data_IF_139900124568
#
_entry.id   IF_139900124568
#
_cell.length_a   1.000
_cell.length_b   1.000
_cell.length_c   1.000
_cell.angle_alpha   90.00
_cell.angle_beta   90.00
_cell.angle_gamma   90.00
#
_symmetry.space_group_name_H-M   'P 1'
#
loop_
_entity.id
_entity.type
_entity.pdbx_description
1 polymer ?
#
# COMPACT_ATOMS: atom_id res chain seq x y z
N UNK A 1 17.25 -17.18 -3.32
CA UNK A 1 18.13 -16.70 -2.15
C UNK A 1 17.24 -15.77 -0.87
N UNK A 2 17.97 -15.36 0.42
CA UNK A 2 17.57 -14.63 1.42
C UNK A 2 18.77 -13.45 1.28
N UNK A 3 18.25 -12.28 1.45
CA UNK A 3 18.52 -10.77 1.08
C UNK A 3 18.33 -10.06 2.13
N UNK A 4 19.46 -9.02 2.46
CA UNK A 4 19.34 -7.99 3.13
C UNK A 4 19.71 -6.67 3.03
N UNK A 5 19.44 -6.07 2.19
CA UNK A 5 19.78 -4.61 1.77
C UNK A 5 20.30 -3.63 2.73
N UNK A 6 21.34 -2.67 2.61
CA UNK A 6 21.69 -1.61 3.35
C UNK A 6 20.70 -0.86 3.78
N UNK A 7 20.58 -0.56 5.14
CA UNK A 7 19.69 0.42 5.92
C UNK A 7 18.26 -0.03 5.70
N UNK A 8 18.02 -1.41 5.12
CA UNK A 8 16.54 -1.78 5.50
C UNK A 8 16.69 -2.96 6.29
N UNK A 9 14.92 -2.60 7.28
CA UNK A 9 15.25 -3.51 8.40
C UNK A 9 14.72 -5.08 7.99
N UNK A 10 14.31 -5.17 6.76
CA UNK A 10 13.14 -5.94 6.30
C UNK A 10 14.43 -6.80 5.13
N UNK A 11 14.23 -8.63 6.05
CA UNK A 11 14.66 -9.90 5.30
C UNK A 11 13.80 -10.16 3.99
N UNK A 12 14.37 -10.43 2.33
CA UNK A 12 13.59 -11.02 1.85
C UNK A 12 14.26 -12.16 1.81
N UNK A 13 12.58 -12.24 0.65
CA UNK A 13 13.42 -14.36 0.64
C UNK A 13 12.59 -14.86 -0.89
N UNK A 14 13.53 -14.61 -1.74
CA UNK A 14 13.48 -14.91 -2.75
C UNK A 14 13.35 -16.47 -3.19
N UNK A 15 12.16 -17.04 -3.47
CA UNK A 15 11.75 -18.44 -3.43
C UNK A 15 11.41 -19.08 -5.08
N UNK A 16 12.52 -19.95 -4.90
CA UNK A 16 12.22 -20.64 -6.38
C UNK A 16 11.80 -21.97 -6.43
N UNK A 17 10.76 -22.76 -6.59
CA UNK A 17 10.47 -24.16 -6.14
C UNK A 17 9.82 -24.57 -7.76
N UNK A 18 10.33 -26.04 -7.68
CA UNK A 18 9.47 -26.75 -8.93
C UNK A 18 8.35 -27.49 -7.21
N UNK A 19 7.14 -26.95 -7.81
CA UNK A 19 6.15 -27.93 -7.10
C UNK A 19 5.24 -29.12 -7.67
N UNK A 20 5.60 -30.09 -7.11
CA UNK A 20 5.33 -31.43 -7.98
C UNK A 20 3.68 -32.54 -6.88
N UNK A 21 4.05 -31.68 -5.69
CA UNK A 21 2.84 -32.68 -4.54
C UNK A 21 1.57 -32.19 -4.95
N UNK A 22 0.92 -33.50 -4.48
CA UNK A 22 -0.38 -33.75 -4.19
C UNK A 22 -0.75 -33.39 -2.65
N UNK A 23 -2.38 -32.86 -2.58
CA UNK A 23 -2.99 -32.83 -1.63
C UNK A 23 -1.96 -32.41 -0.12
N UNK A 24 -0.90 -31.40 -0.57
CA UNK A 24 0.12 -30.91 0.74
C UNK A 24 -0.46 -29.31 0.45
N UNK A 25 -0.57 -28.28 1.19
CA UNK A 25 0.46 -26.94 1.66
C UNK A 25 1.62 -26.85 2.26
N UNK A 26 2.04 -26.28 1.37
CA UNK A 26 3.29 -25.79 2.27
C UNK A 26 3.06 -24.18 2.54
N UNK A 27 3.50 -24.63 3.80
CA UNK A 27 3.50 -22.82 4.83
C UNK A 27 4.94 -22.14 4.75
N UNK A 28 5.21 -21.25 5.03
CA UNK A 28 6.37 -21.02 5.73
C UNK A 28 5.93 -20.25 6.88
N UNK A 29 6.80 -20.43 8.50
CA UNK A 29 6.29 -19.74 9.54
C UNK A 29 7.27 -19.10 10.34
N UNK A 30 6.57 -17.74 10.99
CA UNK A 30 7.72 -16.95 11.85
C UNK A 30 7.25 -16.68 12.66
N UNK A 31 7.73 -16.90 13.75
CA UNK A 31 7.73 -16.84 15.48
C UNK A 31 8.48 -15.70 15.75
N UNK A 32 7.51 -14.45 15.84
CA UNK A 32 7.94 -13.04 16.33
C UNK A 32 8.18 -13.03 17.45
N UNK A 33 7.79 -13.35 18.55
CA UNK A 33 8.23 -13.45 19.74
C UNK A 33 7.35 -11.97 20.18
N UNK A 34 6.09 -11.48 19.46
CA UNK A 34 5.41 -10.48 19.72
C UNK A 34 4.34 -11.28 20.28
N UNK A 35 3.81 -10.34 21.59
CA UNK A 35 2.77 -10.48 22.43
C UNK A 35 1.82 -9.81 21.68
N UNK A 36 0.22 -9.73 21.32
CA UNK A 36 -0.50 -9.07 20.63
C UNK A 36 -1.66 -10.20 20.28
N UNK A 37 -3.11 -9.89 21.14
CA UNK A 37 -4.41 -10.13 20.93
C UNK A 37 -5.17 -10.42 19.77
N UNK A 38 -4.25 -9.72 18.39
CA UNK A 38 -4.74 -9.35 17.13
C UNK A 38 -3.54 -9.23 16.58
N UNK A 39 -3.64 -9.57 15.19
CA UNK A 39 -3.10 -9.19 13.97
C UNK A 39 -3.36 -8.10 12.89
N UNK A 40 -2.48 -6.87 12.46
CA UNK A 40 -3.58 -6.21 11.02
C UNK A 40 -3.01 -7.15 10.16
N UNK A 41 -3.91 -7.31 9.03
CA UNK A 41 -4.26 -7.81 8.20
C UNK A 41 -4.73 -6.99 6.76
N UNK A 42 -3.35 -6.51 5.88
CA UNK A 42 -3.67 -5.32 4.79
C UNK A 42 -4.79 -5.80 3.96
N UNK A 43 -6.08 -4.60 3.40
CA UNK A 43 -6.78 -4.86 2.79
C UNK A 43 -6.96 -3.71 1.95
N UNK A 44 -7.65 -3.68 1.08
CA UNK A 44 -7.97 -2.42 0.28
C UNK A 44 -7.98 -1.18 1.25
N UNK A 45 -7.10 -0.12 1.04
CA UNK A 45 -7.03 1.09 1.49
C UNK A 45 -6.89 1.32 3.36
N UNK A 46 -6.87 0.27 3.96
CA UNK A 46 -6.19 0.25 5.01
C UNK A 46 -5.83 -1.80 5.49
N UNK A 47 -6.16 -1.90 6.93
CA UNK A 47 -6.33 -2.77 7.08
C UNK A 47 -7.38 -3.27 8.16
N UNK A 48 -7.34 -5.00 8.35
CA UNK A 48 -8.94 -5.45 9.58
C UNK A 48 -7.37 -5.70 10.71
N UNK A 49 -8.10 -5.90 12.17
CA UNK A 49 -7.59 -6.53 13.18
C UNK A 49 -8.53 -7.92 13.13
N UNK A 50 -7.79 -9.01 13.02
CA UNK A 50 -8.44 -9.98 13.20
C UNK A 50 -7.51 -10.92 14.64
N UNK A 51 -8.49 -11.82 15.30
CA UNK A 51 -8.09 -12.25 16.73
C UNK A 51 -6.52 -13.37 16.56
N UNK A 52 -5.45 -13.40 17.04
CA UNK A 52 -4.79 -14.26 17.13
C UNK A 52 -4.94 -15.50 18.33
N UNK A 53 -5.85 -15.81 18.44
CA UNK A 53 -6.09 -16.95 19.57
C UNK A 53 -7.38 -17.42 18.95
N UNK A 54 -8.09 -18.77 19.41
CA UNK A 54 -8.80 -19.39 19.23
C UNK A 54 -9.78 -19.81 19.88
N UNK A 55 -10.29 -18.54 20.87
CA UNK A 55 -10.95 -18.95 21.80
C UNK A 55 -12.40 -18.98 22.03
N UNK A 56 -13.06 -18.63 20.59
CA UNK A 56 -14.16 -18.50 20.19
C UNK A 56 -14.29 -19.50 18.81
N UNK A 57 -16.18 -19.93 19.08
CA UNK A 57 -16.06 -20.59 17.53
C UNK A 57 -15.77 -20.27 16.27
N UNK A 58 -16.00 -18.80 16.52
CA UNK A 58 -16.17 -18.14 15.10
C UNK A 58 -14.46 -17.93 14.75
N UNK A 59 -13.58 -17.40 15.83
CA UNK A 59 -11.75 -17.49 15.72
C UNK A 59 -11.40 -18.67 15.15
N UNK A 60 -11.68 -19.64 15.88
CA UNK A 60 -11.51 -21.39 15.33
C UNK A 60 -12.32 -21.39 13.81
N UNK A 61 -12.77 -20.99 13.35
CA UNK A 61 -12.84 -20.57 12.01
C UNK A 61 -12.53 -19.90 10.82
N UNK A 62 -11.60 -19.15 11.53
CA UNK A 62 -10.41 -17.92 10.89
C UNK A 62 -9.48 -19.09 11.04
N UNK A 63 -9.10 -20.22 10.75
CA UNK A 63 -7.54 -20.79 10.51
C UNK A 63 -6.87 -19.83 9.56
N UNK A 64 -7.47 -19.38 8.65
CA UNK A 64 -6.72 -18.84 7.94
C UNK A 64 -7.43 -18.03 7.24
N UNK A 65 -7.15 -16.60 7.13
CA UNK A 65 -7.50 -15.55 6.69
C UNK A 65 -6.92 -14.71 5.19
N UNK A 66 -7.50 -13.88 4.27
CA UNK A 66 -6.99 -13.05 3.30
C UNK A 66 -6.21 -11.84 3.80
N UNK A 67 -4.89 -11.65 3.62
CA UNK A 67 -4.33 -10.18 3.27
C UNK A 67 -3.70 -10.16 2.40
N UNK A 68 -3.59 -8.63 1.52
CA UNK A 68 -2.93 -8.20 0.48
C UNK A 68 -1.40 -8.09 0.51
N UNK A 69 -0.79 -7.43 1.32
CA UNK A 69 0.64 -7.02 0.81
C UNK A 69 1.29 -7.52 2.25
N UNK A 70 0.81 -7.24 3.52
CA UNK A 70 1.21 -7.67 4.67
C UNK A 70 0.47 -8.13 5.73
N UNK A 71 0.86 -8.59 6.81
CA UNK A 71 0.32 -9.13 8.28
C UNK A 71 1.11 -8.98 8.90
N UNK A 72 0.69 -7.60 9.97
CA UNK A 72 1.84 -7.70 11.51
C UNK A 72 1.29 -7.74 12.53
N UNK A 73 2.33 -8.29 13.64
CA UNK A 73 1.56 -8.52 14.94
C UNK A 73 2.89 -6.60 15.54
N UNK A 74 2.13 -6.28 17.00
CA UNK A 74 2.95 -5.65 17.21
C UNK A 74 2.37 -5.45 19.16
N UNK A 75 2.94 -5.13 19.74
CA UNK A 75 2.82 -4.80 20.84
C UNK A 75 3.10 -3.16 20.93
N UNK A 76 2.72 -2.48 22.63
CA UNK A 76 3.24 -0.90 22.59
C UNK A 76 4.78 -0.53 22.37
N UNK A 77 5.22 -1.33 21.89
CA UNK A 77 7.32 -1.04 22.19
C UNK A 77 8.05 -1.78 20.75
N UNK A 78 6.96 -2.60 20.36
CA UNK A 78 7.87 -3.36 18.98
C UNK A 78 6.77 -3.98 18.01
N UNK A 79 7.34 -4.18 17.11
CA UNK A 79 6.12 -5.24 16.14
C UNK A 79 7.15 -5.88 14.98
N UNK A 80 6.78 -6.85 14.43
CA UNK A 80 7.32 -7.99 13.37
C UNK A 80 5.75 -7.92 12.06
N UNK A 81 6.50 -8.02 11.22
CA UNK A 81 5.46 -8.44 10.07
C UNK A 81 6.03 -9.25 8.94
N UNK A 82 5.05 -9.93 8.29
CA UNK A 82 5.75 -10.82 7.01
C UNK A 82 4.75 -9.86 5.98
N UNK A 83 5.78 -9.63 4.82
CA UNK A 83 5.03 -9.10 3.70
C UNK A 83 4.90 -9.78 2.27
N UNK A 84 4.52 -9.56 0.91
CA UNK A 84 4.33 -10.67 0.23
C UNK A 84 4.32 -9.75 -1.37
N UNK A 85 4.40 -10.89 -2.38
CA UNK A 85 4.34 -10.34 -3.44
C UNK A 85 2.76 -10.94 -4.35
N UNK A 86 2.69 -11.73 -4.04
CA UNK A 86 1.60 -12.66 -4.44
C UNK A 86 0.85 -13.90 -3.54
N UNK A 87 1.23 -13.66 -2.49
CA UNK A 87 0.75 -14.82 -1.58
C UNK A 87 -0.65 -14.12 -0.41
N UNK A 88 -1.59 -14.34 -0.53
CA UNK A 88 -2.88 -13.82 0.15
C UNK A 88 -3.30 -14.88 1.25
N UNK A 89 -3.18 -16.24 1.69
CA UNK A 89 -3.50 -16.80 2.65
C UNK A 89 -2.60 -16.86 3.67
N UNK A 90 -3.29 -16.20 4.74
CA UNK A 90 -2.26 -16.21 6.42
C UNK A 90 -3.05 -16.50 7.48
N UNK A 91 -2.29 -17.90 8.30
CA UNK A 91 -2.64 -18.34 9.41
C UNK A 91 -1.98 -17.38 10.62
N UNK A 92 -2.55 -17.19 11.45
CA UNK A 92 -1.90 -16.65 13.25
C UNK A 92 -2.41 -17.14 13.99
N UNK A 93 -1.53 -17.58 14.69
CA UNK A 93 -1.60 -18.27 16.28
C UNK A 93 -0.61 -17.77 17.71
N UNK A 94 -1.14 -17.27 18.22
CA UNK A 94 -0.06 -16.31 19.08
C UNK A 94 1.07 -15.04 18.52
N UNK A 95 2.24 -15.63 18.91
CA UNK A 95 3.32 -14.86 17.92
C UNK A 95 3.57 -15.22 16.81
N UNK A 96 2.94 -16.06 16.12
CA UNK A 96 3.38 -17.21 14.95
C UNK A 96 2.43 -16.44 13.84
N UNK A 97 3.05 -16.20 12.63
CA UNK A 97 2.42 -16.09 11.24
C UNK A 97 3.01 -16.85 10.32
N UNK A 98 1.89 -17.08 10.05
CA UNK A 98 2.05 -18.37 8.82
C UNK A 98 1.29 -18.22 7.67
N UNK A 99 2.35 -18.02 6.51
CA UNK A 99 1.83 -17.40 5.21
C UNK A 99 1.66 -18.98 4.61
N UNK A 100 0.61 -18.82 3.37
CA UNK A 100 0.77 -19.84 3.02
C UNK A 100 1.22 -19.98 1.48
N UNK A 101 2.49 -20.37 1.10
CA UNK A 101 3.18 -20.35 -0.22
C UNK A 101 2.17 -21.21 -1.67
N UNK A 102 2.15 -22.81 -1.57
CA UNK A 102 1.38 -23.52 -2.51
C UNK A 102 0.41 -24.30 -1.87
N UNK A 103 -0.37 -24.85 -2.81
CA UNK A 103 -0.97 -25.68 -2.52
C UNK A 103 -1.14 -26.33 -3.53
N UNK A 104 -1.06 -27.95 -3.29
CA UNK A 104 -1.49 -28.95 -4.74
C UNK A 104 -2.79 -29.50 -4.17
N UNK A 105 -3.37 -28.91 -4.58
CA UNK A 105 -5.14 -28.99 -5.15
C UNK A 105 -5.43 -30.30 -5.97
N UNK A 106 -6.37 -30.99 -6.23
CA UNK A 106 -6.47 -31.40 -7.06
C UNK A 106 -8.22 -31.46 -7.78
N UNK A 107 -8.58 -30.39 -7.15
CA UNK A 107 -10.26 -30.48 -7.56
C UNK A 107 -10.35 -28.59 -7.87
N UNK A 108 -10.76 -28.45 -9.10
CA UNK A 108 -11.40 -28.65 -9.96
C UNK A 108 -10.26 -29.26 -10.79
N UNK A 109 -9.10 -28.52 -10.75
CA UNK A 109 -8.03 -29.19 -11.79
C UNK A 109 -6.96 -30.16 -11.14
N UNK A 110 -7.10 -31.42 -11.53
CA UNK A 110 -5.82 -32.29 -10.84
C UNK A 110 -4.83 -32.07 -11.10
N UNK A 111 -4.39 -30.73 -11.77
CA UNK A 111 -3.03 -30.54 -11.94
C UNK A 111 -2.49 -28.79 -11.26
N UNK A 112 -3.55 -28.45 -10.80
CA UNK A 112 -3.50 -27.13 -10.21
C UNK A 112 -1.78 -27.08 -9.17
N UNK A 113 -1.64 -26.03 -9.28
CA UNK A 113 -0.47 -25.38 -9.28
C UNK A 113 0.93 -26.30 -9.13
N UNK A 114 0.94 -27.19 -10.07
CA UNK A 114 2.05 -28.39 -10.43
C UNK A 114 2.48 -27.35 -11.20
N UNK A 115 4.49 -27.43 -11.15
CA UNK A 115 5.77 -27.15 -12.35
C UNK A 115 6.25 -25.81 -11.43
N UNK A 116 6.90 -25.10 -12.01
CA UNK A 116 8.06 -23.85 -11.21
C UNK A 116 7.24 -22.74 -11.44
N UNK A 117 7.68 -22.57 -10.07
CA UNK A 117 6.68 -21.41 -9.04
C UNK A 117 7.78 -20.21 -8.36
N UNK A 118 7.89 -18.83 -8.87
CA UNK A 118 8.44 -18.03 -8.26
C UNK A 118 8.01 -16.81 -7.56
N UNK A 119 8.37 -17.06 -6.30
CA UNK A 119 7.61 -15.63 -5.58
C UNK A 119 8.76 -14.71 -4.19
N UNK A 120 8.23 -14.16 -4.20
CA UNK A 120 9.18 -13.03 -2.88
C UNK A 120 8.17 -12.93 -1.29
N UNK A 121 8.82 -12.65 -0.54
CA UNK A 121 8.17 -12.62 1.14
C UNK A 121 9.10 -11.57 1.42
N UNK A 122 9.02 -10.64 2.74
CA UNK A 122 9.37 -10.23 3.38
C UNK A 122 9.24 -10.74 5.05
N UNK A 123 10.17 -10.06 5.59
CA UNK A 123 10.08 -11.19 7.21
C UNK A 123 10.58 -9.04 7.66
N UNK A 124 10.18 -8.21 8.47
CA UNK A 124 10.33 -7.32 9.11
C UNK A 124 10.28 -6.50 10.46
N UNK A 125 10.74 -6.01 11.26
CA UNK A 125 10.58 -5.64 12.38
C UNK A 125 11.54 -4.40 12.76
N UNK A 126 10.22 -3.62 13.88
CA UNK A 126 10.59 -2.26 13.76
C UNK A 126 10.45 -1.97 15.27
N UNK A 127 10.86 -1.21 16.02
CA UNK A 127 10.96 -0.36 17.61
C UNK A 127 9.89 0.19 17.56
N UNK A 128 8.80 0.74 18.28
CA UNK A 128 7.90 1.90 18.43
C UNK A 128 6.17 1.63 17.58
N UNK A 129 5.53 2.50 18.33
CA UNK A 129 4.18 2.33 17.37
C UNK A 129 3.97 1.79 16.17
N UNK A 130 3.41 0.96 15.75
CA UNK A 130 2.53 0.43 14.50
C UNK A 130 3.08 1.52 13.48
N UNK A 131 2.24 2.62 13.62
CA UNK A 131 2.00 3.75 12.61
C UNK A 131 3.55 4.43 12.40
N UNK A 132 4.23 3.90 12.63
CA UNK A 132 5.66 4.87 12.57
C UNK A 132 6.50 3.65 12.33
N UNK A 133 5.82 2.04 12.05
CA UNK A 133 6.47 0.99 11.59
C UNK A 133 7.67 1.03 9.64
N UNK A 134 6.71 2.29 8.96
CA UNK A 134 7.43 1.96 7.52
C UNK A 134 6.39 0.97 6.95
N UNK A 135 5.60 0.03 7.74
CA UNK A 135 5.58 -1.14 7.00
C UNK A 135 4.60 -0.95 5.63
N UNK A 136 3.69 -0.18 5.58
CA UNK A 136 2.75 0.12 4.34
C UNK A 136 3.72 0.30 2.75
N UNK A 137 5.05 1.58 3.06
CA UNK A 137 5.55 1.71 2.37
C UNK A 137 6.94 0.66 1.50
N UNK A 138 7.14 -0.06 2.45
CA UNK A 138 7.71 -1.33 2.63
C UNK A 138 6.93 -2.63 1.94
N UNK A 139 5.94 -2.78 1.94
CA UNK A 139 5.07 -4.01 1.28
C UNK A 139 5.21 -3.49 -0.17
N UNK A 140 4.57 -1.99 0.21
CA UNK A 140 4.03 -1.33 -1.36
C UNK A 140 5.86 -1.43 -2.56
N UNK A 141 6.81 -1.28 -1.85
CA UNK A 141 8.10 -1.29 -2.19
C UNK A 141 8.75 -2.83 -3.03
N UNK A 142 7.67 -3.90 -2.60
CA UNK A 142 7.95 -5.31 -2.78
C UNK A 142 6.67 -5.59 -3.89
N UNK A 143 6.00 -4.95 -3.75
CA UNK A 143 5.06 -4.95 -5.14
C UNK A 143 4.95 -3.89 -6.37
N UNK A 144 5.86 -2.84 -6.40
CA UNK A 144 6.14 -2.13 -7.27
C UNK A 144 7.55 -1.98 -7.49
N UNK A 145 8.02 -2.61 -8.41
CA UNK A 145 9.60 -2.52 -9.01
C UNK A 145 9.73 -0.94 -9.80
N UNK A 146 10.85 -0.63 -9.38
CA UNK A 146 11.73 0.11 -9.67
C UNK A 146 12.49 0.44 -11.14
N UNK A 147 11.29 1.29 -11.76
CA UNK A 147 11.81 1.25 -13.22
C UNK A 147 12.84 2.54 -13.41
N UNK A 148 13.97 1.94 -14.33
CA UNK A 148 14.89 3.21 -14.95
C UNK A 148 14.73 2.91 -16.40
N UNK A 149 15.24 4.68 -16.56
CA UNK A 149 15.37 5.03 -18.21
C UNK A 149 16.95 5.60 -18.48
N UNK A 150 17.08 5.86 -19.72
CA UNK A 150 18.01 7.03 -19.64
C UNK A 150 17.41 8.55 -19.42
N UNK A 151 18.25 9.92 -18.88
CA UNK A 151 17.68 11.07 -18.95
C UNK A 151 18.40 11.66 -17.63
N UNK A 152 17.98 12.93 -17.32
CA UNK A 152 17.90 13.83 -15.97
C UNK A 152 16.74 14.59 -15.79
N UNK A 153 16.82 14.08 -14.86
CA UNK A 153 15.49 14.95 -13.95
C UNK A 153 16.12 15.47 -12.64
N UNK A 154 15.84 16.62 -11.86
CA UNK A 154 15.53 17.23 -10.91
C UNK A 154 14.77 15.67 -9.83
N UNK A 155 15.41 15.03 -8.89
CA UNK A 155 14.97 14.18 -8.25
C UNK A 155 13.49 14.89 -6.95
N UNK A 156 12.62 15.08 -7.46
CA UNK A 156 11.61 15.76 -7.31
C UNK A 156 10.33 14.81 -7.58
N UNK A 157 9.43 14.13 -6.14
CA UNK A 157 8.16 13.48 -5.76
C UNK A 157 7.50 14.41 -6.80
N UNK A 158 6.65 13.25 -7.98
CA UNK A 158 5.66 14.39 -8.96
C UNK A 158 4.20 14.69 -7.94
N UNK A 159 3.59 13.67 -7.32
CA UNK A 159 2.98 13.87 -5.97
C UNK A 159 3.59 13.88 -4.22
N UNK A 160 3.58 14.15 -3.72
CA UNK A 160 3.88 13.86 -2.41
C UNK A 160 3.29 14.55 -1.35
N UNK A 161 2.88 13.84 -0.28
CA UNK A 161 2.12 14.24 0.93
C UNK A 161 2.79 14.03 2.04
N UNK A 162 3.64 14.50 3.40
CA UNK A 162 3.80 14.69 4.49
C UNK A 162 3.73 14.34 5.36
N UNK A 163 2.70 13.24 5.31
CA UNK A 163 2.52 11.90 6.36
C UNK A 163 2.60 10.64 5.70
N UNK A 164 3.26 9.35 5.86
CA UNK A 164 3.57 8.77 5.50
C UNK A 164 2.26 7.94 6.22
N UNK A 165 1.11 7.96 6.99
CA UNK A 165 -0.03 7.28 6.99
C UNK A 165 -0.97 7.11 6.33
N UNK A 166 -0.74 8.57 4.41
CA UNK A 166 -1.37 9.23 3.47
C UNK A 166 -0.97 8.46 2.68
N UNK A 167 -1.64 7.64 1.51
CA UNK A 167 -0.63 6.54 0.49
C UNK A 167 -1.27 7.35 -0.72
N UNK A 168 -0.58 7.69 -1.67
CA UNK A 168 -0.97 8.08 -3.07
C UNK A 168 -0.91 7.21 -3.78
N UNK A 169 -2.60 5.64 -3.82
CA UNK A 169 -2.78 4.80 -4.27
C UNK A 169 -2.65 4.55 -5.50
N UNK A 170 -2.87 5.64 -6.67
CA UNK A 170 -3.12 5.59 -7.76
C UNK A 170 -3.41 6.85 -8.67
N UNK A 171 -2.48 7.77 -9.72
CA UNK A 171 -2.56 8.89 -10.64
C UNK A 171 -2.70 8.06 -11.90
N UNK A 172 -3.91 8.58 -12.45
CA UNK A 172 -4.03 8.56 -13.67
C UNK A 172 -4.93 9.64 -14.53
N UNK A 173 -4.70 9.35 -16.06
CA UNK A 173 -5.53 10.68 -16.45
C UNK A 173 -7.18 10.75 -16.89
N UNK A 174 -7.85 11.93 -16.61
CA UNK A 174 -9.18 11.82 -16.24
C UNK A 174 -9.90 10.71 -17.35
N UNK A 175 -11.10 10.21 -17.32
CA UNK A 175 -11.47 9.73 -18.04
C UNK A 175 -12.44 10.09 -18.92
N UNK A 176 -12.68 11.46 -19.00
CA UNK A 176 -13.66 12.19 -19.47
C UNK A 176 -12.71 13.23 -20.46
N UNK A 177 -11.17 12.62 -20.47
CA UNK A 177 -10.21 13.35 -21.93
C UNK A 177 -10.02 14.85 -21.68
N UNK A 178 -10.18 15.10 -20.63
CA UNK A 178 -9.85 16.68 -20.16
C UNK A 178 -8.11 16.63 -20.14
N UNK A 179 -7.32 15.96 -19.67
CA UNK A 179 -6.29 15.88 -19.69
C UNK A 179 -6.09 16.41 -18.37
N UNK A 180 -7.06 16.50 -17.51
CA UNK A 180 -6.91 16.69 -15.87
C UNK A 180 -6.11 15.37 -15.79
N UNK A 181 -5.34 15.53 -14.33
CA UNK A 181 -4.82 14.39 -13.67
C UNK A 181 -5.96 13.78 -12.38
N UNK A 182 -6.13 12.48 -12.06
CA UNK A 182 -6.39 12.03 -11.18
C UNK A 182 -5.91 11.70 -10.11
N UNK A 183 -5.53 11.77 -8.76
CA UNK A 183 -5.19 11.08 -7.56
C UNK A 183 -6.08 10.28 -6.19
N UNK A 184 -5.65 9.15 -6.30
CA UNK A 184 -6.53 8.46 -5.16
C UNK A 184 -5.44 8.15 -4.06
N UNK A 185 -6.25 8.83 -3.18
CA UNK A 185 -5.26 8.75 -1.63
C UNK A 185 -6.31 8.18 -0.70
N UNK A 186 -5.23 7.57 0.33
CA UNK A 186 -6.02 7.26 1.40
C UNK A 186 -5.27 7.24 2.77
N UNK A 187 -6.36 7.30 3.65
CA UNK A 187 -5.62 7.11 4.82
C UNK A 187 -5.29 5.79 5.39
N UNK A 188 -4.31 4.87 6.03
CA UNK A 188 -3.59 4.00 5.87
C UNK A 188 -3.93 3.19 7.63
N UNK A 189 -3.69 4.20 8.48
CA UNK A 189 -3.27 3.76 10.33
C UNK A 189 -4.68 4.05 11.30
N UNK A 190 -6.02 4.07 10.57
CA UNK A 190 -6.75 4.92 11.34
C UNK A 190 -7.01 5.48 12.15
N UNK A 191 -6.86 6.56 11.47
CA UNK A 191 -6.24 8.10 12.46
C UNK A 191 -6.92 8.73 11.40
N UNK A 192 -7.47 9.93 12.20
CA UNK A 192 -7.65 11.37 11.85
C UNK A 192 -6.33 12.13 11.43
N UNK A 193 -6.01 12.57 10.53
CA UNK A 193 -5.22 12.87 9.90
C UNK A 193 -4.98 14.52 9.03
N UNK A 194 -4.52 15.77 9.34
CA UNK A 194 -4.11 16.99 8.65
C UNK A 194 -2.84 16.55 7.82
N UNK A 195 -2.52 17.26 6.68
CA UNK A 195 -1.41 16.47 5.91
C UNK A 195 -1.37 17.34 5.12
N UNK A 196 0.04 18.26 4.23
CA UNK A 196 0.11 18.82 3.19
C UNK A 196 0.30 18.11 1.98
N UNK A 197 -1.18 18.89 0.86
CA UNK A 197 -0.75 17.89 -0.71
C UNK A 197 0.57 19.19 -0.91
N UNK A 198 1.63 18.40 -1.59
CA UNK A 198 2.52 19.19 -2.86
C UNK A 198 1.90 18.05 -4.46
N UNK A 199 1.23 19.19 -4.99
CA UNK A 199 0.60 18.68 -6.00
C UNK A 199 1.72 18.91 -6.86
N UNK A 200 1.80 18.22 -8.83
CA UNK A 200 2.31 17.98 -9.45
C UNK A 200 2.34 19.70 -10.01
N UNK A 201 3.18 19.84 -10.69
CA UNK A 201 3.82 21.37 -11.17
C UNK A 201 2.27 22.11 -12.12
N UNK A 202 2.40 23.41 -12.05
CA UNK A 202 1.11 23.54 -12.99
C UNK A 202 -0.13 23.15 -12.68
N UNK A 203 -0.60 23.22 -11.81
CA UNK A 203 -2.05 23.05 -11.28
C UNK A 203 -2.15 23.96 -11.11
N UNK A 204 -3.39 24.62 -11.68
CA UNK A 204 -4.08 25.52 -10.61
C UNK A 204 -5.46 25.42 -9.82
N UNK A 205 -6.07 24.25 -10.34
CA UNK A 205 -7.17 23.66 -9.35
C UNK A 205 -6.65 22.68 -9.02
N UNK A 206 -7.36 22.36 -7.71
CA UNK A 206 -7.36 20.81 -6.77
C UNK A 206 -9.26 21.00 -6.56
N UNK A 207 -9.94 19.73 -6.92
CA UNK A 207 -10.83 19.54 -6.54
C UNK A 207 -11.19 17.70 -6.00
N UNK A 208 -11.73 17.78 -4.94
CA UNK A 208 -12.50 16.72 -4.15
C UNK A 208 -13.28 16.05 -5.16
N UNK A 209 -13.16 14.91 -5.31
CA UNK A 209 -14.47 13.87 -6.15
C UNK A 209 -14.98 12.77 -6.00
N UNK A 210 -15.97 12.14 -6.36
CA UNK A 210 -16.55 10.73 -5.64
C UNK A 210 -15.96 10.37 -6.23
N UNK A 211 -15.98 8.61 -6.60
CA UNK A 211 -15.25 7.67 -6.78
C UNK A 211 -14.67 7.60 -8.63
N UNK A 212 -16.35 8.49 -9.13
CA UNK A 212 -16.75 8.35 -10.56
C UNK A 212 -15.88 9.88 -11.22
N UNK A 213 -15.57 10.26 -10.24
CA UNK A 213 -14.07 11.85 -10.89
C UNK A 213 -15.26 12.54 -11.08
N UNK A 214 -16.86 13.01 -10.80
CA UNK A 214 -17.53 14.23 -9.98
C UNK A 214 -17.14 14.84 -9.10
N UNK A 215 -16.92 16.10 -9.59
CA UNK A 215 -16.48 17.36 -8.92
C UNK A 215 -17.36 17.48 -8.05
N UNK A 216 -16.96 17.97 -6.38
CA UNK A 216 -17.90 18.01 -5.30
C UNK A 216 -17.31 19.34 -4.85
N UNK A 217 -16.04 19.08 -4.28
CA UNK A 217 -15.35 20.40 -3.16
C UNK A 217 -14.23 20.93 -3.75
N UNK A 218 -13.70 22.07 -3.94
CA UNK A 218 -12.76 22.95 -4.20
C UNK A 218 -11.56 22.69 -3.12
N UNK A 219 -10.31 22.34 -2.78
CA UNK A 219 -9.38 22.47 -2.63
C UNK A 219 -8.38 23.79 -2.38
N UNK A 220 -9.12 24.64 -1.67
CA UNK A 220 -7.56 25.81 -1.87
C UNK A 220 -6.34 24.92 -1.84
N UNK A 221 -5.79 26.00 -2.97
CA UNK A 221 -4.13 26.09 -3.16
C UNK A 221 -3.31 27.47 -2.90
N UNK A 222 -2.99 27.29 -1.35
CA UNK A 222 -1.60 28.13 -0.93
C UNK A 222 0.18 28.11 -1.12
N UNK A 223 0.32 29.13 -1.77
CA UNK A 223 1.84 28.70 -2.51
C UNK A 223 2.13 27.17 -2.82
N UNK A 224 1.29 26.77 -3.68
CA UNK A 224 1.83 25.60 -4.43
C UNK A 224 1.60 24.29 -2.90
N UNK A 225 0.71 24.36 -2.31
CA UNK A 225 0.36 23.33 -1.55
C UNK A 225 -1.33 23.32 -1.13
N UNK A 226 -1.71 21.98 -0.91
CA UNK A 226 -2.81 22.15 -0.47
C UNK A 226 -3.03 21.33 1.02
N UNK A 227 -4.33 22.19 1.93
CA UNK A 227 -4.06 20.99 3.03
C UNK A 227 -5.56 20.68 3.11
N UNK A 228 -5.14 18.72 3.37
CA UNK A 228 -6.19 17.93 3.32
C UNK A 228 -6.48 17.38 5.06
N UNK A 229 -7.80 17.32 5.08
CA UNK A 229 -8.31 16.49 6.04
C UNK A 229 -8.80 15.13 6.32
N UNK A 230 -8.44 14.12 6.74
CA UNK A 230 -8.92 12.40 6.26
C UNK A 230 -9.25 11.97 7.71
N UNK A 231 -10.22 11.24 7.56
CA UNK A 231 -11.26 10.34 8.78
C UNK A 231 -10.41 9.17 8.85
N UNK A 232 -10.47 8.57 9.90
CA UNK A 232 -10.00 6.68 9.86
C UNK A 232 -10.13 6.20 8.27
N UNK A 233 -9.37 5.73 8.45
CA UNK A 233 -9.44 4.94 6.25
C UNK A 233 -10.44 5.53 5.76
N UNK A 234 -10.33 6.64 5.52
CA UNK A 234 -10.48 7.67 4.27
C UNK A 234 -9.84 7.30 3.12
N UNK A 235 -10.72 6.88 2.29
CA UNK A 235 -9.99 7.07 0.81
C UNK A 235 -10.64 8.36 0.20
N UNK A 236 -9.78 9.52 -0.50
CA UNK A 236 -10.09 10.96 -1.05
C UNK A 236 -9.40 10.66 -2.36
N UNK A 237 -10.58 10.97 -3.24
CA UNK A 237 -9.65 10.76 -4.55
C UNK A 237 -10.13 12.60 -5.39
N UNK A 238 -8.69 13.40 -5.49
CA UNK A 238 -8.74 14.97 -5.97
C UNK A 238 -8.05 14.84 -7.65
N UNK A 239 -8.97 15.44 -8.39
CA UNK A 239 -8.81 15.74 -9.99
C UNK A 239 -7.62 17.16 -9.27
N UNK A 240 -6.71 17.23 -10.36
CA UNK A 240 -5.82 18.44 -10.64
C UNK A 240 -6.03 18.74 -12.25
N UNK A 241 -6.46 20.29 -12.09
CA UNK A 241 -6.29 20.57 -13.53
C UNK A 241 -5.54 21.54 -13.52
N UNK A 242 -4.82 21.34 -14.84
CA UNK A 242 -4.07 22.12 -14.99
C UNK A 242 -4.47 24.04 -15.69
N UNK A 243 -3.54 24.68 -15.77
CA UNK A 243 -3.54 26.22 -15.82
C UNK A 243 -3.66 26.15 -17.06
N UNK A 244 -4.89 26.72 -18.23
CA UNK A 244 -4.93 26.49 -18.99
C UNK A 244 -3.57 27.51 -20.13
N UNK A 245 -3.03 26.99 -21.14
CA UNK A 245 -1.82 27.79 -21.87
C UNK A 245 -2.66 29.01 -22.56
N UNK A 246 -3.30 29.32 -22.42
CA UNK A 246 -4.09 31.00 -23.07
C UNK A 246 -4.23 32.17 -22.04
N UNK A 247 -4.35 31.85 -20.98
CA UNK A 247 -4.13 33.14 -20.06
C UNK A 247 -2.39 33.64 -19.91
N UNK A 248 -1.33 33.25 -20.56
CA UNK A 248 0.03 33.29 -20.08
C UNK A 248 -0.03 34.47 -21.47
N UNK A 249 -1.01 34.18 -22.69
CA UNK A 249 -0.54 35.59 -23.56
C UNK A 249 -1.34 36.62 -23.24
N UNK A 250 -2.03 36.80 -22.67
CA UNK A 250 -3.21 38.06 -22.34
C UNK A 250 -2.19 38.97 -21.43
N UNK A 251 -1.59 38.33 -20.79
CA UNK A 251 -0.84 39.44 -19.77
C UNK A 251 0.89 39.64 -20.32
N UNK A 252 1.25 39.60 -21.07
CA UNK A 252 2.08 40.03 -22.46
C UNK A 252 1.54 40.99 -23.10
N UNK A 253 0.09 40.99 -23.80
CA UNK A 253 -0.41 42.12 -24.42
C UNK A 253 -0.87 43.26 -24.69
N UNK A 254 -0.97 43.07 -23.06
CA UNK A 254 -1.46 44.39 -22.29
C UNK A 254 -0.44 45.61 -21.65
N UNK A 255 0.64 45.01 -22.06
CA UNK A 255 1.67 46.20 -21.65
C UNK A 255 2.30 46.88 -22.94
N UNK A 256 1.73 46.99 -24.46
CA UNK A 256 2.19 47.40 -25.25
C UNK A 256 0.82 48.00 -25.92
N UNK A 257 0.33 48.73 -25.71
CA UNK A 257 -0.17 50.16 -26.08
C UNK A 257 -1.37 50.81 -25.44
#
# INVERSE_FOLDING_TARGET
PITLDAGCASLLFDTQVDWQERHRLWKVSFDTGVNASSAANQIQFGYLLRPTHRSRVYDRNRFEVCNHAYTALFDATHGAAVTNDCKYGVSMDASVISLSLLRGATSPDPQADRGSHHFCYGYTFWNGPFEQSGLVAESAAINIPLGSAPGFTAAESFIRVDDPAVVVEAVKLAEDSSGDLVARLYESMNGQRRVTLFPPRGVSEIWRCSMLEEEQESVPVRNGQAQLAFRPFEIMTLRFKKACASMTQARQQGETQ
#
